data_IF_117354619531
#
_entry.id   IF_117354619531
#
_cell.length_a   1.000
_cell.length_b   1.000
_cell.length_c   1.000
_cell.angle_alpha   90.00
_cell.angle_beta   90.00
_cell.angle_gamma   90.00
#
_symmetry.space_group_name_H-M   'P 1'
#
loop_
_entity.id
_entity.type
_entity.pdbx_description
1 polymer ?
#
# COMPACT_ATOMS: atom_id res chain seq x y z
N UNK A 1 -12.37 -8.93 24.44
CA UNK A 1 -11.65 -8.94 22.36
C UNK A 1 -10.20 -8.15 22.66
N UNK A 2 -9.34 -8.38 22.07
CA UNK A 2 -7.97 -8.15 21.95
C UNK A 2 -7.78 -7.06 20.67
N UNK A 3 -7.25 -6.09 20.71
CA UNK A 3 -7.26 -4.91 19.66
C UNK A 3 -5.66 -4.72 19.74
N UNK A 4 -5.56 -4.84 18.42
CA UNK A 4 -4.45 -4.61 17.69
C UNK A 4 -3.13 -3.56 18.30
N UNK A 5 -1.85 -3.64 18.79
CA UNK A 5 -1.30 -2.11 18.84
C UNK A 5 -1.07 -1.23 17.43
N UNK A 6 -0.11 -0.52 17.67
CA UNK A 6 0.16 0.17 16.13
C UNK A 6 0.83 -0.95 15.92
N UNK A 7 0.40 -0.65 14.12
CA UNK A 7 1.77 -1.52 13.14
C UNK A 7 0.44 -2.70 12.76
N UNK A 8 -0.33 -3.19 13.62
CA UNK A 8 -1.12 -4.28 13.34
C UNK A 8 -2.25 -3.33 12.34
N UNK A 9 -2.72 -4.75 11.16
CA UNK A 9 -3.70 -4.40 10.67
C UNK A 9 -5.18 -4.56 11.37
N UNK A 10 -5.90 -3.27 11.69
CA UNK A 10 -7.33 -3.79 11.63
C UNK A 10 -8.07 -4.45 10.66
N UNK A 11 -8.63 -5.50 10.62
CA UNK A 11 -9.34 -5.67 9.29
C UNK A 11 -10.43 -4.66 8.93
N UNK A 12 -11.07 -4.21 8.18
CA UNK A 12 -11.88 -3.72 7.38
C UNK A 12 -11.72 -3.44 5.53
N UNK A 13 -12.62 -3.21 4.94
CA UNK A 13 -12.85 -2.68 3.72
C UNK A 13 -12.46 -0.86 3.77
N UNK A 14 -11.46 -1.54 3.09
CA UNK A 14 -10.44 0.27 2.98
C UNK A 14 -11.40 1.18 2.16
N UNK A 15 -12.26 0.88 0.78
CA UNK A 15 -13.03 1.50 0.11
C UNK A 15 -11.96 2.17 -1.11
N UNK A 16 -11.28 1.43 -1.17
CA UNK A 16 -10.11 1.07 -2.44
C UNK A 16 -9.77 0.04 -3.01
N UNK A 17 -9.83 0.19 -4.25
CA UNK A 17 -9.74 -0.98 -5.15
C UNK A 17 -8.40 -1.24 -5.95
N UNK A 18 -7.62 -2.23 -5.99
CA UNK A 18 -6.61 -2.38 -7.28
C UNK A 18 -7.14 -2.92 -8.38
N UNK A 19 -7.21 -2.11 -9.53
CA UNK A 19 -7.06 -2.52 -10.50
C UNK A 19 -6.23 -3.61 -11.23
N UNK A 20 -4.75 -3.63 -11.26
CA UNK A 20 -4.11 -4.26 -11.43
C UNK A 20 -3.09 -4.80 -10.88
N UNK A 21 -3.01 -6.27 -10.75
CA UNK A 21 -2.22 -7.41 -9.69
C UNK A 21 -1.91 -8.48 -10.41
N UNK A 22 -0.75 -8.98 -9.90
CA UNK A 22 0.13 -9.64 -10.98
C UNK A 22 -0.59 -11.26 -11.38
N UNK A 23 -0.64 -11.85 -12.19
CA UNK A 23 -1.31 -13.14 -11.91
C UNK A 23 -0.50 -14.09 -10.93
N UNK A 24 -1.33 -14.59 -9.91
CA UNK A 24 -0.94 -15.98 -8.96
C UNK A 24 -0.97 -15.20 -7.83
N UNK A 25 -1.32 -13.48 -7.64
CA UNK A 25 -0.90 -12.86 -6.23
C UNK A 25 -2.79 -12.68 -6.04
N UNK A 26 -2.68 -13.22 -4.66
CA UNK A 26 -4.81 -13.03 -4.15
C UNK A 26 -4.13 -11.98 -2.73
N UNK A 27 -5.56 -11.34 -2.47
CA UNK A 27 -5.26 -10.31 -1.73
C UNK A 27 -5.12 -11.40 -0.33
N UNK A 28 -4.12 -10.99 0.65
CA UNK A 28 -4.53 -11.71 1.71
C UNK A 28 -4.95 -10.80 3.14
N UNK A 29 -5.02 -9.68 3.12
CA UNK A 29 -5.28 -8.54 4.49
C UNK A 29 -5.70 -7.16 3.63
N UNK A 30 -6.55 -6.80 4.41
CA UNK A 30 -7.15 -5.69 4.34
C UNK A 30 -7.63 -4.82 5.46
N UNK A 31 -7.32 -3.55 5.49
CA UNK A 31 -7.72 -3.14 6.78
C UNK A 31 -6.85 -1.70 6.52
N UNK A 32 -7.10 -0.83 8.17
CA UNK A 32 -5.97 -0.28 8.65
C UNK A 32 -5.23 -0.33 9.62
N UNK A 33 -4.33 0.51 9.56
CA UNK A 33 -3.44 0.42 10.09
C UNK A 33 -2.83 1.25 11.11
N UNK A 34 -2.34 1.68 12.02
CA UNK A 34 -1.69 3.24 12.97
C UNK A 34 -0.75 2.99 12.89
N UNK A 35 0.13 3.70 12.41
CA UNK A 35 1.36 4.10 12.63
C UNK A 35 1.85 5.01 13.31
N UNK A 36 3.38 4.75 13.62
CA UNK A 36 3.27 5.90 14.90
C UNK A 36 3.93 7.46 13.93
N UNK A 37 3.58 8.08 14.87
CA UNK A 37 4.30 9.73 13.46
C UNK A 37 3.06 9.85 13.16
N UNK A 38 1.80 9.13 12.96
CA UNK A 38 0.50 9.55 11.63
C UNK A 38 -0.51 9.82 12.57
N UNK A 39 -0.93 10.48 12.48
CA UNK A 39 -2.81 11.09 12.89
C UNK A 39 -3.61 10.07 12.99
N UNK A 40 -3.91 9.64 11.87
CA UNK A 40 -4.81 9.02 11.12
C UNK A 40 -4.07 7.64 11.21
N UNK A 41 -5.01 6.32 11.30
CA UNK A 41 -4.67 5.40 10.19
C UNK A 41 -4.15 5.23 8.70
N UNK A 42 -3.65 4.52 8.46
CA UNK A 42 -3.20 4.33 6.68
C UNK A 42 -4.11 2.76 6.63
N UNK A 43 -4.86 3.15 5.25
CA UNK A 43 -5.56 1.70 4.53
C UNK A 43 -3.82 1.46 3.90
N UNK A 44 -4.14 -0.32 4.17
CA UNK A 44 -3.42 -1.25 3.82
C UNK A 44 -3.58 -2.33 2.85
N UNK A 45 -3.59 -2.66 2.13
CA UNK A 45 -3.83 -3.84 1.33
C UNK A 45 -2.71 -4.80 1.07
N UNK A 46 -2.81 -6.41 1.06
CA UNK A 46 -1.39 -6.90 0.89
C UNK A 46 -1.90 -8.02 0.01
N UNK A 47 -0.86 -7.98 -1.04
CA UNK A 47 -0.92 -9.33 -2.01
C UNK A 47 -0.33 -10.05 -2.11
N UNK A 48 0.07 -11.54 -2.06
CA UNK A 48 0.86 -12.42 -1.94
C UNK A 48 0.82 -13.61 -2.73
N UNK A 49 1.46 -14.13 -3.45
CA UNK A 49 2.00 -15.11 -4.22
C UNK A 49 2.23 -16.45 -3.28
N UNK A 50 2.14 -16.17 -2.20
CA UNK A 50 2.97 -17.35 -1.50
C UNK A 50 4.52 -17.30 -1.20
N UNK A 51 5.40 -16.71 -1.52
CA UNK A 51 6.82 -16.42 -1.38
C UNK A 51 7.10 -15.09 -1.31
N UNK A 52 6.11 -13.98 -1.83
CA UNK A 52 6.65 -13.14 -1.89
C UNK A 52 4.86 -12.10 -1.61
N UNK A 53 5.38 -10.28 -0.78
CA UNK A 53 4.42 -9.90 -0.52
C UNK A 53 4.62 -8.76 -1.30
N UNK A 54 3.27 -8.10 -1.97
CA UNK A 54 3.24 -6.86 -1.97
C UNK A 54 2.29 -6.06 -1.14
N UNK A 55 3.05 -4.79 -0.89
CA UNK A 55 1.95 -3.95 0.20
C UNK A 55 1.88 -2.73 -0.05
N UNK A 56 0.52 -2.31 -0.46
CA UNK A 56 -0.45 -1.02 -0.66
C UNK A 56 -0.58 -0.45 0.23
N UNK A 57 -0.41 0.87 0.68
CA UNK A 57 -0.57 2.05 1.74
C UNK A 57 -1.16 3.44 0.86
N UNK A 58 -2.32 3.66 1.64
CA UNK A 58 -3.02 4.91 0.95
C UNK A 58 -3.33 5.33 2.28
N UNK A 59 -2.67 7.09 1.83
CA UNK A 59 -2.97 7.87 3.47
C UNK A 59 -3.16 9.29 2.66
N UNK A 60 -4.20 9.94 3.09
CA UNK A 60 -3.98 11.35 2.90
C UNK A 60 -2.78 12.36 2.88
N UNK A 61 -2.60 13.07 1.50
CA UNK A 61 -1.61 13.09 0.56
C UNK A 61 -1.47 14.97 1.82
N UNK A 62 -0.44 15.10 2.23
CA UNK A 62 -0.08 16.49 3.33
C UNK A 62 1.34 16.81 2.32
N UNK A 63 1.53 18.37 2.34
CA UNK A 63 2.80 19.21 1.77
C UNK A 63 4.28 18.67 1.96
N UNK A 64 3.75 17.99 3.35
CA UNK A 64 5.53 17.48 3.75
C UNK A 64 5.48 16.46 3.10
N UNK A 65 4.85 15.48 2.69
CA UNK A 65 4.89 14.41 2.13
C UNK A 65 5.51 14.48 0.81
N UNK A 66 6.82 14.71 0.58
CA UNK A 66 6.91 15.17 -0.85
C UNK A 66 7.82 13.85 -1.87
N UNK A 67 8.06 12.66 -0.99
CA UNK A 67 8.70 11.56 -1.84
C UNK A 67 7.72 10.62 -2.84
N UNK A 68 7.62 11.41 -4.17
CA UNK A 68 6.99 10.80 -5.19
C UNK A 68 8.30 10.25 -5.89
N UNK A 69 7.26 8.81 -6.75
CA UNK A 69 8.46 8.49 -7.63
C UNK A 69 8.97 7.24 -6.92
N UNK A 70 9.55 6.42 -7.61
CA UNK A 70 10.31 4.80 -7.50
C UNK A 70 11.84 4.96 -6.93
N UNK A 71 11.57 4.03 -5.83
CA UNK A 71 12.85 3.76 -5.25
C UNK A 71 13.08 2.55 -5.00
N UNK A 72 15.05 2.28 -4.92
CA UNK A 72 14.75 0.84 -4.96
C UNK A 72 15.97 0.66 -3.79
N UNK A 73 16.15 -0.81 -2.93
CA UNK A 73 17.15 -0.85 -2.04
C UNK A 73 17.03 -2.10 -1.98
N UNK A 74 18.16 -2.92 -2.70
CA UNK A 74 18.33 -4.43 -2.87
C UNK A 74 17.26 -5.29 -3.76
N UNK A 75 16.24 -5.83 -3.41
CA UNK A 75 15.17 -6.67 -4.07
C UNK A 75 13.95 -6.03 -4.27
N UNK A 76 13.89 -5.00 -3.31
CA UNK A 76 12.72 -4.26 -2.42
C UNK A 76 12.50 -2.92 -3.74
N UNK A 77 11.50 -2.83 -4.34
CA UNK A 77 10.80 -1.58 -5.01
C UNK A 77 9.90 -0.79 -4.00
N UNK A 78 10.07 0.42 -4.61
CA UNK A 78 9.09 1.49 -3.86
C UNK A 78 8.41 2.16 -4.85
N UNK A 79 6.83 2.45 -5.39
CA UNK A 79 6.48 3.62 -5.78
C UNK A 79 5.58 4.21 -5.19
N UNK A 80 5.64 5.48 -5.33
CA UNK A 80 4.45 6.24 -4.43
C UNK A 80 4.23 7.45 -5.79
N UNK A 81 2.78 7.55 -5.60
CA UNK A 81 1.95 8.48 -6.31
C UNK A 81 0.94 9.04 -5.80
N UNK A 82 0.59 10.68 -5.98
CA UNK A 82 -0.53 10.80 -6.16
C UNK A 82 -2.01 10.83 -6.77
N UNK A 83 -2.92 10.30 -5.73
CA UNK A 83 -4.28 9.76 -6.74
C UNK A 83 -5.04 11.09 -5.97
N UNK A 84 -5.58 11.93 -6.13
CA UNK A 84 -6.60 13.09 -5.66
C UNK A 84 -6.24 13.78 -4.43
N UNK A 85 -6.33 13.38 -3.45
CA UNK A 85 -6.20 14.00 -2.07
C UNK A 85 -5.55 13.05 -1.45
N UNK A 86 -4.79 11.83 -1.91
CA UNK A 86 -4.04 10.61 -1.62
C UNK A 86 -3.01 10.59 -1.86
N UNK A 87 -2.09 9.93 -1.18
CA UNK A 87 -1.15 9.12 -0.82
C UNK A 87 -1.11 7.84 -1.44
N UNK A 88 -0.50 6.93 -2.45
CA UNK A 88 -0.40 5.59 -2.46
C UNK A 88 0.84 4.87 -2.67
N UNK A 89 0.99 4.28 -2.13
CA UNK A 89 2.86 4.04 -2.07
C UNK A 89 2.52 2.20 -1.99
N UNK A 90 3.38 1.80 -2.89
CA UNK A 90 3.62 0.50 -3.18
C UNK A 90 4.54 -0.21 -2.94
N UNK A 91 4.73 -1.50 -2.17
CA UNK A 91 6.52 -1.55 -2.30
C UNK A 91 6.88 -3.00 -1.84
N UNK A 92 7.68 -3.81 -2.90
CA UNK A 92 7.35 -5.51 -2.52
C UNK A 92 8.67 -5.83 -3.81
N UNK A 93 9.23 -6.95 -3.13
CA UNK A 93 10.26 -7.48 -3.82
C UNK A 93 9.70 -7.91 -5.17
N UNK A 94 9.26 -7.05 -6.24
CA UNK A 94 9.00 -6.96 -7.62
C UNK A 94 9.45 -6.27 -8.43
N UNK A 95 9.75 -6.58 -9.97
CA UNK A 95 10.11 -5.39 -10.33
C UNK A 95 9.12 -4.03 -10.32
N UNK A 96 10.21 -2.99 -10.36
CA UNK A 96 9.92 -1.71 -10.37
C UNK A 96 8.56 -0.96 -10.99
N UNK A 97 8.97 -1.72 -12.57
CA UNK A 97 7.65 -1.98 -13.13
C UNK A 97 5.84 -2.00 -12.98
N UNK A 98 6.14 -3.52 -11.98
CA UNK A 98 5.29 -4.01 -11.69
C UNK A 98 4.62 -3.11 -10.51
N UNK A 99 5.24 -2.76 -9.12
CA UNK A 99 4.76 -1.66 -8.61
C UNK A 99 4.44 -0.45 -8.76
N UNK A 100 4.76 0.11 -10.10
CA UNK A 100 4.34 0.89 -10.75
C UNK A 100 2.93 1.13 -11.51
N UNK A 101 3.20 -0.38 -12.06
CA UNK A 101 1.47 -0.32 -12.92
C UNK A 101 0.11 -0.70 -11.62
N UNK A 102 0.99 -1.01 -10.46
CA UNK A 102 -0.13 -1.46 -8.92
C UNK A 102 -0.73 -0.38 -8.65
N UNK A 103 0.45 0.53 -8.57
CA UNK A 103 -0.01 2.20 -7.70
C UNK A 103 -0.79 2.82 -8.76
N UNK A 104 -0.58 2.97 -9.73
CA UNK A 104 -1.86 3.54 -10.67
C UNK A 104 -2.89 3.21 -11.23
N UNK A 105 -3.01 1.41 -10.56
CA UNK A 105 -4.33 1.01 -10.68
C UNK A 105 -5.33 0.99 -9.35
N UNK A 106 -4.68 1.88 -8.80
CA UNK A 106 -5.37 2.00 -7.39
C UNK A 106 -6.57 3.28 -7.39
N UNK A 107 -7.66 3.15 -7.52
CA UNK A 107 -8.61 3.79 -7.45
C UNK A 107 -9.62 3.32 -6.28
N UNK A 108 -10.64 4.53 -5.92
CA UNK A 108 -11.72 4.26 -4.93
C UNK A 108 -12.96 3.12 -5.66
N UNK A 109 -13.67 2.81 -4.19
CA UNK A 109 -14.37 2.29 -4.77
C UNK A 109 -15.83 2.93 -5.00
#
# INVERSE_FOLDING_TARGET
MKRGGPGEVVPNDTGWAVGRVPPGFTKITEGFRKLAGKADPVAQIVYSDGLVAISIFIEPFTVTQTQIGLTQAGGLAQYTTRSDAFLVTVLGEAPPATVRQIAQSVSRR
#
